data_IF_164363852380
#
_entry.id   IF_164363852380
#
_cell.length_a   1.000
_cell.length_b   1.000
_cell.length_c   1.000
_cell.angle_alpha   90.00
_cell.angle_beta   90.00
_cell.angle_gamma   90.00
#
_symmetry.space_group_name_H-M   'P 1'
#
loop_
_entity.id
_entity.type
_entity.pdbx_description
1 polymer ?
#
# COMPACT_ATOMS: atom_id res chain seq x y z
N UNK A 1 -1.67 34.50 0.61
CA UNK A 1 -2.69 33.89 0.78
C UNK A 1 -2.60 32.74 2.14
N UNK A 2 -3.97 32.33 2.07
CA UNK A 2 -3.94 31.84 3.71
C UNK A 2 -3.78 29.97 3.41
N UNK A 3 -2.52 29.38 3.86
CA UNK A 3 -2.39 27.93 3.68
C UNK A 3 -3.44 27.39 3.78
N UNK A 4 -3.97 27.13 4.80
CA UNK A 4 -4.96 26.14 4.93
C UNK A 4 -6.44 26.77 4.84
N UNK A 5 -6.84 28.04 4.52
CA UNK A 5 -8.23 28.25 4.14
C UNK A 5 -8.96 28.47 5.44
N UNK A 6 -8.78 28.06 6.63
CA UNK A 6 -9.23 27.97 7.53
C UNK A 6 -8.53 27.36 8.82
N UNK A 7 -8.95 28.37 10.29
CA UNK A 7 -8.77 28.20 11.63
C UNK A 7 -8.69 26.78 11.65
N UNK A 8 -9.84 25.97 11.50
CA UNK A 8 -9.90 25.05 11.79
C UNK A 8 -9.09 23.40 11.30
N UNK A 9 -8.56 23.52 9.87
CA UNK A 9 -7.85 22.88 8.88
C UNK A 9 -6.15 23.10 9.52
N UNK A 10 -5.94 24.13 9.45
CA UNK A 10 -4.61 24.46 10.24
C UNK A 10 -4.34 24.36 11.72
N UNK A 11 -5.58 24.05 12.41
CA UNK A 11 -5.52 23.44 13.94
C UNK A 11 -5.55 21.83 13.60
N UNK A 12 -6.44 21.09 12.72
CA UNK A 12 -5.89 19.58 12.11
C UNK A 12 -4.77 19.10 11.56
N UNK A 13 -3.93 19.91 11.14
CA UNK A 13 -2.72 19.70 10.39
C UNK A 13 -1.55 19.83 11.48
N UNK A 14 -1.86 20.76 12.87
CA UNK A 14 -0.71 21.03 13.68
C UNK A 14 -1.00 19.47 14.46
N UNK A 15 -2.27 19.47 14.65
CA UNK A 15 -2.29 18.40 15.99
C UNK A 15 -2.38 17.11 15.43
N UNK A 16 -2.27 16.76 13.84
CA UNK A 16 -1.39 15.56 13.36
C UNK A 16 0.21 15.79 13.08
N UNK A 17 0.94 16.61 13.39
CA UNK A 17 2.16 16.73 13.40
C UNK A 17 2.21 17.98 13.85
N UNK A 18 2.88 18.15 14.99
CA UNK A 18 3.05 19.05 16.06
C UNK A 18 4.29 19.73 15.27
N UNK A 19 5.23 19.18 15.21
CA UNK A 19 6.86 19.63 14.60
C UNK A 19 6.47 20.57 13.10
N UNK A 20 5.15 20.62 12.59
CA UNK A 20 4.97 21.56 11.78
C UNK A 20 5.32 23.27 12.18
N UNK A 21 4.97 23.35 13.02
CA UNK A 21 5.19 24.16 13.96
C UNK A 21 6.91 24.77 13.88
N UNK A 22 7.68 24.30 13.80
CA UNK A 22 9.38 24.15 13.99
C UNK A 22 9.69 24.59 12.37
N UNK A 23 9.15 23.95 11.59
CA UNK A 23 9.36 24.75 10.15
C UNK A 23 9.38 26.25 9.72
N UNK A 24 10.17 26.91 9.48
CA UNK A 24 10.15 28.42 8.84
C UNK A 24 9.24 28.68 7.29
N UNK A 25 8.08 29.85 8.13
CA UNK A 25 7.03 29.65 6.88
C UNK A 25 7.22 29.98 5.99
N UNK A 26 8.77 31.32 5.15
CA UNK A 26 9.17 31.64 4.51
C UNK A 26 10.24 30.92 3.89
N UNK A 27 10.81 30.03 4.12
CA UNK A 27 12.22 29.46 4.13
C UNK A 27 12.22 28.10 3.54
N UNK A 28 10.76 27.68 4.37
CA UNK A 28 10.45 25.93 4.02
C UNK A 28 9.26 25.56 3.55
N UNK A 29 8.43 25.84 4.34
CA UNK A 29 6.80 25.57 4.09
C UNK A 29 6.64 26.15 2.65
N UNK A 30 6.36 28.09 2.85
CA UNK A 30 6.13 28.78 0.87
C UNK A 30 7.24 28.46 -0.22
N UNK A 31 8.27 27.93 0.19
CA UNK A 31 9.04 27.00 -1.47
C UNK A 31 8.54 25.75 -1.61
N UNK A 32 8.39 25.20 -0.36
CA UNK A 32 7.66 23.23 -0.89
C UNK A 32 6.46 23.48 -1.48
N UNK A 33 5.27 24.92 -1.30
CA UNK A 33 4.24 24.77 -1.44
C UNK A 33 4.14 25.01 -2.77
N UNK A 34 5.23 26.14 -3.24
CA UNK A 34 5.29 26.94 -4.84
C UNK A 34 5.56 25.60 -5.56
N UNK A 35 6.75 25.04 -5.40
CA UNK A 35 6.94 23.51 -6.29
C UNK A 35 5.79 22.94 -6.35
N UNK A 36 5.19 22.69 -5.55
CA UNK A 36 4.00 21.31 -5.92
C UNK A 36 3.08 22.23 -6.89
N UNK A 37 2.40 23.65 -6.59
CA UNK A 37 2.07 24.43 -7.53
C UNK A 37 2.45 24.51 -8.56
N UNK A 38 3.85 24.62 -9.35
CA UNK A 38 4.12 25.08 -10.52
C UNK A 38 4.48 23.70 -10.81
N UNK A 39 5.12 22.23 -10.43
CA UNK A 39 4.31 21.05 -10.91
C UNK A 39 2.53 20.81 -10.94
N UNK A 40 1.57 21.42 -10.71
CA UNK A 40 0.85 21.46 -11.36
C UNK A 40 -0.77 20.72 -10.11
N UNK A 41 -0.24 20.97 -8.84
CA UNK A 41 -0.75 20.60 -7.92
C UNK A 41 -1.67 21.78 -7.38
N UNK A 42 -3.23 21.79 -7.38
CA UNK A 42 -4.01 22.78 -6.51
C UNK A 42 -4.21 22.97 -5.00
N UNK A 43 -3.90 24.22 -4.93
CA UNK A 43 -4.01 24.12 -3.23
C UNK A 43 -5.11 23.58 -2.19
N UNK A 44 -6.13 22.92 -2.53
CA UNK A 44 -6.80 21.67 -2.20
C UNK A 44 -6.30 20.43 -1.83
N UNK A 45 -5.83 20.07 -2.75
CA UNK A 45 -5.35 18.73 -2.89
C UNK A 45 -3.79 18.83 -2.28
N UNK A 46 -3.43 19.84 -2.00
CA UNK A 46 -2.05 20.22 -1.38
C UNK A 46 -2.25 20.01 0.41
N UNK A 47 -3.38 20.77 0.61
CA UNK A 47 -3.57 21.09 1.79
C UNK A 47 -4.07 19.71 2.11
N UNK A 48 -5.02 18.29 1.40
CA UNK A 48 -5.44 17.05 1.53
C UNK A 48 -4.20 16.03 1.55
N UNK A 49 -3.35 16.52 0.98
CA UNK A 49 -2.15 15.44 1.14
C UNK A 49 -1.25 15.97 2.05
N UNK A 50 -1.05 17.34 2.47
CA UNK A 50 -0.38 17.93 3.84
C UNK A 50 -0.91 17.17 5.50
N UNK A 51 -2.57 17.36 5.22
CA UNK A 51 -3.28 15.99 6.55
C UNK A 51 -3.34 14.91 6.03
N UNK A 52 -2.72 14.30 5.05
CA UNK A 52 -2.43 12.63 5.14
C UNK A 52 -1.19 12.19 5.29
N UNK A 53 -0.23 13.27 5.22
CA UNK A 53 1.39 12.92 5.33
C UNK A 53 1.53 14.19 6.03
N UNK A 54 2.03 14.32 7.37
CA UNK A 54 2.53 15.40 7.61
C UNK A 54 4.08 15.72 7.81
N UNK A 55 4.57 14.43 7.02
CA UNK A 55 6.14 14.80 6.84
C UNK A 55 6.42 15.55 5.39
N UNK A 56 5.27 15.67 4.70
CA UNK A 56 5.44 16.33 3.32
C UNK A 56 6.52 17.64 3.37
N UNK A 57 5.99 19.12 3.41
CA UNK A 57 7.06 19.95 3.60
C UNK A 57 8.59 19.07 4.30
N UNK A 58 9.04 18.73 4.96
CA UNK A 58 10.33 18.66 5.66
C UNK A 58 10.76 18.10 4.65
N UNK A 59 10.25 16.72 4.38
CA UNK A 59 10.85 15.68 2.88
C UNK A 59 10.91 15.87 1.61
N UNK A 60 10.30 16.74 1.13
CA UNK A 60 9.72 17.64 -0.30
C UNK A 60 11.03 17.90 -0.73
N UNK A 61 11.74 17.15 -1.96
CA UNK A 61 12.81 17.17 -2.65
C UNK A 61 12.55 16.98 -4.43
N UNK A 62 12.59 18.16 -5.14
CA UNK A 62 12.67 17.54 -6.76
C UNK A 62 13.72 17.77 -7.19
N UNK A 63 13.81 17.23 -8.32
CA UNK A 63 15.60 17.29 -9.19
C UNK A 63 15.06 16.99 -10.70
N UNK A 64 15.27 16.88 -11.69
CA UNK A 64 15.34 16.36 -12.87
C UNK A 64 15.29 14.81 -12.58
N UNK A 65 15.38 14.31 -12.22
CA UNK A 65 15.13 12.85 -12.36
C UNK A 65 14.07 12.22 -11.52
N UNK A 66 13.55 13.02 -10.69
CA UNK A 66 12.04 12.79 -10.20
C UNK A 66 10.68 13.15 -11.24
N UNK A 67 11.25 14.25 -11.32
CA UNK A 67 10.35 15.15 -12.69
C UNK A 67 10.49 13.94 -13.32
N UNK A 68 11.64 13.55 -14.28
CA UNK A 68 11.24 12.38 -15.58
C UNK A 68 10.28 11.09 -14.61
N UNK A 69 10.71 10.31 -13.22
CA UNK A 69 9.67 9.10 -12.86
C UNK A 69 8.29 9.52 -12.91
N UNK A 70 8.11 10.79 -12.33
CA UNK A 70 6.76 11.54 -12.62
C UNK A 70 5.81 11.14 -14.04
N UNK A 71 6.70 11.92 -14.72
CA UNK A 71 6.59 11.93 -16.09
C UNK A 71 6.03 10.12 -17.16
N UNK A 72 7.27 8.77 -16.22
CA UNK A 72 7.22 7.86 -16.83
C UNK A 72 5.87 7.00 -16.09
N UNK A 73 5.19 7.46 -14.73
CA UNK A 73 4.39 6.83 -14.30
C UNK A 73 2.71 7.64 -15.42
N UNK A 74 3.29 8.07 -16.72
CA UNK A 74 1.98 8.01 -17.59
C UNK A 74 0.41 8.69 -16.96
N UNK A 75 0.63 9.56 -15.90
CA UNK A 75 -0.71 10.19 -14.54
C UNK A 75 -0.63 11.12 -15.59
N UNK A 76 -1.46 11.69 -16.03
CA UNK A 76 -2.26 13.06 -16.39
C UNK A 76 -2.54 14.07 -14.74
N UNK A 77 -2.46 14.93 -15.20
CA UNK A 77 -2.40 16.02 -14.21
C UNK A 77 -3.94 16.30 -13.55
N UNK A 78 -4.76 16.39 -14.66
CA UNK A 78 -5.96 16.32 -14.46
C UNK A 78 -6.30 15.01 -13.48
N UNK A 79 -6.05 13.50 -13.49
CA UNK A 79 -6.27 12.62 -12.67
C UNK A 79 -6.10 13.04 -11.46
N UNK A 80 -7.06 12.06 -10.27
CA UNK A 80 -7.33 12.28 -9.09
C UNK A 80 -5.88 11.26 -8.17
N UNK A 81 -5.21 10.61 -9.32
CA UNK A 81 -3.80 10.12 -8.86
C UNK A 81 -2.80 11.03 -8.94
N UNK A 82 -2.99 12.52 -9.44
CA UNK A 82 -1.32 13.31 -10.05
C UNK A 82 -0.64 13.52 -8.54
N UNK A 83 -1.56 13.64 -7.53
CA UNK A 83 -1.28 14.68 -6.10
C UNK A 83 -1.13 13.31 -5.53
N UNK A 84 -1.39 11.87 -5.58
CA UNK A 84 -0.61 10.97 -4.96
C UNK A 84 0.85 10.62 -5.26
N UNK A 85 1.28 10.52 -6.71
CA UNK A 85 2.36 10.04 -7.23
C UNK A 85 3.10 11.12 -7.10
N UNK A 86 2.74 12.57 -7.39
CA UNK A 86 3.97 13.63 -7.15
C UNK A 86 4.60 13.82 -5.87
N UNK A 87 3.14 13.53 -5.13
CA UNK A 87 3.77 13.53 -2.95
C UNK A 87 4.45 12.78 -2.79
N UNK A 88 4.29 11.08 -3.22
CA UNK A 88 4.92 10.26 -2.53
C UNK A 88 6.48 10.21 -3.44
N UNK A 89 6.25 10.45 -4.70
CA UNK A 89 8.12 10.46 -4.88
C UNK A 89 8.55 11.50 -4.64
N UNK A 90 7.93 13.18 -4.52
CA UNK A 90 8.24 13.81 -3.73
C UNK A 90 9.29 13.75 -2.32
N UNK A 91 8.45 13.38 -1.62
CA UNK A 91 8.87 13.02 0.06
C UNK A 91 9.86 11.30 -0.29
N UNK A 92 9.74 10.70 -1.00
CA UNK A 92 10.82 9.66 -1.28
C UNK A 92 12.13 9.77 -1.56
N UNK A 93 13.17 8.98 -0.99
CA UNK A 93 14.57 9.31 -1.51
C UNK A 93 14.70 8.52 -2.91
N UNK A 94 15.75 9.03 -3.73
CA UNK A 94 16.14 8.63 -4.79
C UNK A 94 15.84 6.98 -4.98
N UNK A 95 17.65 6.98 -3.89
CA UNK A 95 17.73 5.75 -3.84
C UNK A 95 16.50 4.32 -3.51
N UNK A 96 15.87 5.07 -2.10
CA UNK A 96 14.44 4.15 -2.28
C UNK A 96 14.00 3.90 -3.16
N UNK A 97 13.44 4.57 -4.19
CA UNK A 97 12.51 4.38 -5.77
C UNK A 97 12.91 3.69 -6.16
N UNK A 98 14.49 3.92 -6.56
CA UNK A 98 15.10 2.64 -7.08
C UNK A 98 15.49 1.14 -6.68
N UNK A 99 15.70 0.78 -5.40
CA UNK A 99 15.25 0.02 -4.97
C UNK A 99 14.18 -0.35 -4.82
N UNK A 100 12.97 0.17 -4.92
CA UNK A 100 11.62 -0.21 -5.07
C UNK A 100 11.46 -0.63 -6.24
N UNK A 101 11.78 -0.12 -7.25
CA UNK A 101 11.72 -0.48 -9.16
C UNK A 101 12.47 -1.98 -9.07
N UNK A 102 14.07 -1.75 -8.68
CA UNK A 102 14.96 -2.93 -9.12
C UNK A 102 13.96 -4.59 -8.08
N UNK A 103 13.10 -4.28 -7.26
CA UNK A 103 13.02 -5.17 -6.67
C UNK A 103 11.36 -5.59 -7.01
N UNK A 104 11.05 -5.23 -7.86
CA UNK A 104 9.37 -5.15 -8.80
C UNK A 104 10.23 -5.98 -9.87
N UNK A 105 11.09 -5.59 -10.85
CA UNK A 105 12.34 -6.12 -12.11
C UNK A 105 12.25 -7.56 -11.49
N UNK A 106 13.17 -7.99 -10.12
CA UNK A 106 13.34 -9.05 -9.84
C UNK A 106 11.77 -10.39 -10.34
N UNK A 107 10.81 -9.83 -10.27
CA UNK A 107 9.36 -10.76 -10.57
C UNK A 107 9.39 -10.71 -12.18
N UNK A 108 10.18 -9.97 -13.30
CA UNK A 108 10.07 -9.98 -14.09
C UNK A 108 9.57 -9.02 -14.87
N UNK A 109 9.17 -7.30 -14.24
CA UNK A 109 8.53 -6.79 -15.01
C UNK A 109 9.91 -5.59 -15.54
N UNK A 110 9.40 -4.95 -16.66
CA UNK A 110 10.11 -3.89 -16.84
C UNK A 110 9.99 -2.39 -16.17
N UNK A 111 11.02 -1.89 -15.88
CA UNK A 111 11.32 -0.48 -15.59
C UNK A 111 9.70 0.25 -16.01
N UNK A 112 9.32 0.52 -17.01
CA UNK A 112 8.26 1.14 -17.77
C UNK A 112 6.94 0.63 -17.20
N UNK A 113 6.96 -0.73 -17.24
CA UNK A 113 5.83 -1.60 -16.41
C UNK A 113 5.74 -0.45 -15.00
N UNK A 114 6.46 -1.32 -14.06
CA UNK A 114 6.80 -0.55 -12.84
C UNK A 114 6.62 1.03 -12.45
N UNK A 115 6.64 2.01 -13.57
CA UNK A 115 6.50 3.66 -13.64
C UNK A 115 4.82 3.76 -13.93
N UNK A 116 4.43 2.69 -14.58
CA UNK A 116 2.78 2.73 -15.04
C UNK A 116 2.32 2.41 -13.73
N UNK A 117 2.67 0.97 -13.17
CA UNK A 117 2.19 0.38 -12.13
C UNK A 117 1.83 1.76 -10.58
N UNK A 118 3.09 2.13 -10.84
CA UNK A 118 2.99 3.68 -9.83
C UNK A 118 2.20 4.08 -10.02
N UNK A 119 2.07 4.75 -11.40
CA UNK A 119 1.03 5.75 -11.65
C UNK A 119 -0.22 5.21 -11.44
N UNK A 120 -0.69 4.06 -11.82
CA UNK A 120 -2.02 3.70 -11.55
C UNK A 120 -2.29 3.30 -9.65
N UNK A 121 -1.10 2.83 -8.88
CA UNK A 121 -1.68 2.51 -7.41
C UNK A 121 -0.25 3.06 -7.03
N UNK A 122 -0.45 4.33 -6.45
CA UNK A 122 1.02 5.05 -6.16
C UNK A 122 1.40 4.52 -4.39
N UNK A 123 0.57 4.47 -4.00
CA UNK A 123 0.79 3.51 -2.64
C UNK A 123 1.81 2.43 -2.53
N UNK A 124 1.65 1.70 -3.56
CA UNK A 124 2.85 0.63 -3.63
C UNK A 124 4.23 1.39 -3.64
N UNK A 125 4.82 2.19 -3.37
CA UNK A 125 6.23 2.63 -3.45
C UNK A 125 6.29 2.42 -1.66
N UNK A 126 5.17 2.97 -1.12
CA UNK A 126 5.04 3.33 0.30
C UNK A 126 5.18 1.53 1.09
N UNK A 127 5.57 0.76 0.55
CA UNK A 127 5.43 -0.74 0.77
C UNK A 127 7.13 -1.29 1.07
N UNK A 128 7.46 -1.34 2.17
CA UNK A 128 8.59 -2.40 2.62
C UNK A 128 9.35 -3.19 1.00
N UNK A 129 10.02 -3.04 0.84
CA UNK A 129 10.76 -4.36 -0.09
C UNK A 129 10.59 -5.63 0.32
N UNK A 130 10.94 -6.29 1.58
CA UNK A 130 10.59 -7.50 2.43
C UNK A 130 8.90 -7.69 2.23
N UNK A 131 8.32 -6.61 2.60
CA UNK A 131 6.83 -7.17 2.36
C UNK A 131 6.23 -7.29 0.98
N UNK A 132 6.85 -6.66 -0.08
CA UNK A 132 6.36 -6.77 -2.06
C UNK A 132 6.94 -8.05 -2.11
N UNK A 133 8.45 -8.44 -1.03
CA UNK A 133 8.65 -9.91 -1.73
C UNK A 133 8.27 -10.92 -1.26
N UNK A 134 8.07 -10.96 0.27
CA UNK A 134 7.00 -11.83 0.88
C UNK A 134 5.83 -12.28 -0.08
N UNK A 135 5.35 -11.10 -0.21
CA UNK A 135 3.61 -11.18 -1.02
C UNK A 135 3.99 -11.76 -2.56
N UNK A 136 4.60 -11.61 -2.77
CA UNK A 136 4.95 -12.18 -4.42
C UNK A 136 5.19 -13.03 -4.34
N UNK A 137 6.07 -13.71 -3.47
CA UNK A 137 6.48 -15.26 -3.16
C UNK A 137 5.46 -15.77 -2.80
N UNK A 138 4.34 -15.89 -2.24
CA UNK A 138 4.02 -16.35 -1.42
C UNK A 138 1.90 -16.12 -3.03
N UNK A 139 2.23 -15.48 -3.44
CA UNK A 139 1.21 -14.96 -4.98
C UNK A 139 1.05 -16.14 -6.12
N UNK A 140 3.10 -16.23 -6.62
CA UNK A 140 3.63 -17.11 -7.46
C UNK A 140 3.64 -18.67 -7.07
N UNK A 141 4.15 -18.79 -5.62
CA UNK A 141 3.94 -20.10 -5.31
C UNK A 141 3.14 -21.03 -4.65
N UNK A 142 2.18 -20.22 -3.83
CA UNK A 142 1.47 -20.83 -3.24
C UNK A 142 0.17 -20.38 -4.15
N UNK A 143 -0.29 -19.37 -4.12
CA UNK A 143 -1.14 -18.81 -5.06
C UNK A 143 -1.52 -19.20 -6.75
N UNK A 144 -0.58 -19.79 -7.10
CA UNK A 144 -0.03 -20.26 -8.67
C UNK A 144 -0.37 -19.12 -9.65
N UNK A 145 -0.25 -17.43 -9.02
CA UNK A 145 -1.31 -16.56 -9.56
C UNK A 145 0.19 -16.18 -10.68
N UNK A 146 -0.06 -15.68 -12.29
CA UNK A 146 0.78 -14.86 -12.43
C UNK A 146 1.25 -13.45 -11.73
N UNK A 147 2.42 -13.04 -11.89
CA UNK A 147 3.14 -11.60 -11.42
C UNK A 147 2.29 -10.79 -11.91
N UNK A 148 2.32 -10.70 -13.20
CA UNK A 148 1.17 -9.01 -13.80
C UNK A 148 -0.64 -9.38 -12.86
N UNK A 149 -0.98 -10.24 -12.15
CA UNK A 149 -1.79 -10.18 -11.10
C UNK A 149 -1.81 -9.10 -10.38
N UNK A 150 -0.51 -8.60 -9.95
CA UNK A 150 -0.79 -7.75 -8.73
C UNK A 150 -0.20 -6.23 -9.59
N UNK A 151 -0.98 -6.24 -10.75
CA UNK A 151 -0.73 -5.16 -11.83
C UNK A 151 -2.08 -4.70 -11.77
N UNK A 152 -3.06 -5.51 -12.16
CA UNK A 152 -4.80 -5.71 -11.58
C UNK A 152 -4.92 -5.25 -10.91
N UNK A 153 -4.57 -5.66 -9.32
CA UNK A 153 -4.91 -6.18 -8.50
C UNK A 153 -3.91 -5.91 -7.32
N UNK A 154 -3.56 -4.56 -6.82
CA UNK A 154 -2.53 -4.30 -6.01
C UNK A 154 -2.87 -4.28 -4.59
N UNK A 155 -3.75 -4.59 -3.93
CA UNK A 155 -4.79 -4.74 -3.10
C UNK A 155 -3.93 -6.16 -2.46
N UNK A 156 -3.37 -7.02 -3.25
CA UNK A 156 -2.96 -8.28 -2.73
C UNK A 156 -1.16 -8.16 -2.50
N UNK A 157 -0.40 -6.92 -2.39
CA UNK A 157 0.59 -6.36 -1.94
C UNK A 157 0.26 -5.89 -0.35
N UNK A 158 -0.51 -5.37 -0.28
CA UNK A 158 -0.94 -4.69 0.95
C UNK A 158 -1.69 -5.32 1.95
N UNK A 159 -2.03 -6.46 1.79
CA UNK A 159 -2.63 -7.20 2.59
C UNK A 159 -1.72 -8.13 3.62
N UNK A 160 -1.48 -8.37 4.95
CA UNK A 160 -1.04 -9.03 5.95
C UNK A 160 -0.86 -10.20 5.46
N UNK A 161 0.45 -10.95 5.03
CA UNK A 161 0.20 -12.48 4.76
C UNK A 161 0.21 -13.57 5.87
N UNK A 162 0.38 -13.53 6.70
CA UNK A 162 0.15 -14.30 7.78
C UNK A 162 -1.15 -14.05 8.38
N UNK A 163 -1.61 -13.04 8.59
CA UNK A 163 -3.26 -12.77 9.06
C UNK A 163 -4.50 -12.81 7.58
N UNK A 164 -3.91 -12.55 6.72
CA UNK A 164 -5.23 -12.77 6.12
C UNK A 164 -4.77 -13.44 4.68
N UNK A 165 -3.43 -13.46 3.54
CA UNK A 165 -3.42 -14.27 2.30
C UNK A 165 -3.18 -15.85 2.71
N UNK A 166 -2.23 -16.13 3.65
CA UNK A 166 -2.08 -17.86 4.32
C UNK A 166 -2.81 -18.43 4.67
N UNK A 167 -4.28 -17.78 5.53
CA UNK A 167 -5.16 -18.33 5.79
C UNK A 167 -5.95 -18.37 5.28
N UNK A 168 -6.48 -17.68 4.26
CA UNK A 168 -7.69 -17.80 3.35
C UNK A 168 -7.22 -18.61 2.34
N UNK A 169 -6.07 -18.91 1.74
CA UNK A 169 -5.70 -19.41 0.66
C UNK A 169 -5.45 -21.16 1.47
N UNK A 170 -4.69 -21.08 2.37
CA UNK A 170 -5.08 -22.66 2.74
C UNK A 170 -5.99 -23.58 3.32
N UNK A 171 -6.97 -22.48 3.71
CA UNK A 171 -8.65 -22.66 4.06
C UNK A 171 -9.16 -23.62 2.44
N UNK A 172 -9.14 -22.25 2.02
CA UNK A 172 -9.70 -22.85 0.44
C UNK A 172 -9.06 -24.23 -0.10
N UNK A 173 -7.60 -24.48 0.46
CA UNK A 173 -7.22 -26.05 -0.02
C UNK A 173 -7.43 -27.09 0.85
N UNK A 174 -7.70 -26.64 2.21
CA UNK A 174 -8.43 -27.31 3.29
C UNK A 174 -10.15 -27.88 2.58
N UNK A 175 -10.84 -26.87 2.59
CA UNK A 175 -12.21 -27.52 1.76
C UNK A 175 -12.31 -28.15 0.26
N UNK A 176 -11.03 -28.13 -0.32
CA UNK A 176 -10.83 -28.71 -1.46
C UNK A 176 -10.54 -30.51 -1.07
N UNK A 177 -9.61 -30.33 -0.10
CA UNK A 177 -9.24 -32.20 0.41
C UNK A 177 -10.10 -32.35 1.17
N UNK A 178 -11.25 -32.32 1.54
CA UNK A 178 -12.29 -32.22 2.54
C UNK A 178 -13.49 -33.01 1.13
N UNK A 179 -13.08 -32.34 0.19
CA UNK A 179 -14.12 -32.80 -1.09
C UNK A 179 -15.25 -32.15 -0.60
N UNK A 180 -15.14 -30.75 -0.86
CA UNK A 180 -16.19 -29.86 -0.06
C UNK A 180 -16.11 -28.98 -2.04
N UNK A 181 -17.33 -28.64 -2.21
CA UNK A 181 -17.43 -27.51 -3.19
C UNK A 181 -16.86 -25.94 -2.93
N UNK A 182 -16.09 -25.96 -3.76
CA UNK A 182 -15.27 -24.45 -3.89
C UNK A 182 -15.91 -23.72 -4.52
N UNK A 183 -17.09 -22.87 -4.65
CA UNK A 183 -17.62 -21.64 -5.79
C UNK A 183 -16.56 -20.76 -5.33
N UNK A 184 -15.15 -21.54 -5.68
CA UNK A 184 -14.29 -20.45 -6.43
C UNK A 184 -13.35 -20.47 -7.74
N UNK A 185 -14.34 -19.53 -8.00
CA UNK A 185 -13.10 -19.70 -9.77
C UNK A 185 -11.93 -18.62 -9.47
N UNK A 186 -10.56 -18.52 -10.39
CA UNK A 186 -9.84 -17.66 -10.35
C UNK A 186 -9.81 -16.55 -9.99
N UNK A 187 -11.46 -15.90 -10.44
CA UNK A 187 -11.74 -14.33 -10.24
C UNK A 187 -12.10 -14.23 -8.54
N UNK A 188 -12.41 -15.42 -8.18
CA UNK A 188 -13.18 -15.22 -6.84
C UNK A 188 -11.96 -16.21 -5.70
N UNK A 189 -10.87 -15.91 -6.23
CA UNK A 189 -9.46 -16.03 -5.14
C UNK A 189 -9.12 -14.68 -4.54
N UNK A 190 -8.65 -13.76 -5.68
CA UNK A 190 -8.50 -12.26 -5.58
C UNK A 190 -9.68 -11.51 -4.54
N UNK A 191 -10.97 -11.56 -4.89
CA UNK A 191 -12.03 -11.45 -4.31
C UNK A 191 -12.11 -11.68 -2.79
N UNK A 192 -11.73 -13.00 -2.33
CA UNK A 192 -11.73 -13.82 -1.35
C UNK A 192 -10.89 -12.83 -0.32
N UNK A 193 -9.39 -12.19 -0.65
CA UNK A 193 -8.78 -11.65 -0.28
C UNK A 193 -9.04 -10.16 0.03
N UNK A 194 -9.75 -9.73 -0.38
CA UNK A 194 -10.36 -8.26 0.16
C UNK A 194 -11.75 -8.50 0.92
N UNK A 195 -12.43 -9.24 1.43
CA UNK A 195 -13.43 -9.77 1.28
C UNK A 195 -13.38 -9.11 3.47
N UNK A 196 -13.95 -8.56 3.98
CA UNK A 196 -14.09 -8.68 5.43
C UNK A 196 -14.19 -9.85 6.12
N UNK A 197 -13.87 -10.41 7.45
CA UNK A 197 -13.05 -11.20 7.97
C UNK A 197 -14.61 -12.38 8.25
N UNK A 198 -15.71 -11.51 8.10
CA UNK A 198 -17.28 -11.87 8.54
C UNK A 198 -17.84 -12.37 7.20
N UNK A 199 -17.66 -11.35 6.16
CA UNK A 199 -18.07 -11.82 4.79
C UNK A 199 -17.15 -13.21 4.31
N UNK A 200 -16.15 -13.32 4.45
CA UNK A 200 -15.21 -14.42 3.73
C UNK A 200 -15.58 -15.94 4.56
N UNK A 201 -16.12 -15.62 5.73
CA UNK A 201 -16.64 -17.21 6.37
C UNK A 201 -18.01 -16.87 6.36
N UNK A 202 -19.06 -16.19 6.08
CA UNK A 202 -20.08 -16.63 5.78
C UNK A 202 -20.35 -17.26 4.28
N UNK A 203 -19.43 -17.09 3.46
CA UNK A 203 -19.40 -17.20 1.78
C UNK A 203 -18.19 -18.86 1.89
N UNK A 204 -17.31 -19.22 2.72
CA UNK A 204 -16.35 -19.84 2.55
C UNK A 204 -16.64 -21.06 3.47
N UNK A 205 -16.95 -20.60 4.96
CA UNK A 205 -17.28 -21.72 5.82
C UNK A 205 -18.78 -22.06 5.99
N UNK A 206 -19.29 -21.23 6.35
CA UNK A 206 -20.90 -21.26 6.82
C UNK A 206 -21.58 -21.54 5.66
N UNK A 207 -21.30 -21.54 4.59
CA UNK A 207 -21.78 -22.36 3.52
C UNK A 207 -22.00 -23.66 3.36
N UNK A 208 -21.39 -24.26 4.09
CA UNK A 208 -20.79 -25.84 4.51
C UNK A 208 -21.70 -25.96 5.63
N UNK A 209 -22.31 -27.52 5.90
CA UNK A 209 -22.60 -28.79 7.07
C UNK A 209 -21.78 -28.07 8.45
N UNK A 210 -22.99 -28.06 9.47
CA UNK A 210 -22.19 -27.05 10.67
C UNK A 210 -20.92 -27.87 11.35
N UNK A 211 -20.71 -29.25 11.06
CA UNK A 211 -19.04 -30.24 11.60
C UNK A 211 -18.27 -30.06 10.32
N UNK A 212 -18.59 -29.93 8.73
CA UNK A 212 -17.71 -29.43 8.54
C UNK A 212 -16.99 -27.68 8.63
N UNK A 213 -17.81 -26.73 8.75
CA UNK A 213 -17.41 -25.72 8.88
C UNK A 213 -16.67 -25.26 10.61
N UNK A 214 -17.01 -26.23 11.57
CA UNK A 214 -16.33 -26.00 12.74
C UNK A 214 -14.77 -26.47 12.36
N UNK A 215 -14.59 -27.80 11.77
CA UNK A 215 -13.47 -27.92 11.04
C UNK A 215 -12.29 -26.99 10.48
N UNK A 216 -13.63 -26.41 9.61
CA UNK A 216 -13.02 -25.14 8.75
C UNK A 216 -12.16 -24.14 9.82
N UNK A 217 -13.64 -23.84 10.95
CA UNK A 217 -12.81 -22.93 11.42
C UNK A 217 -11.69 -22.99 12.54
N UNK A 218 -11.57 -24.01 12.99
CA UNK A 218 -10.63 -24.63 13.59
C UNK A 218 -9.37 -24.43 13.22
N UNK A 219 -9.24 -25.02 11.74
CA UNK A 219 -7.93 -25.04 11.05
C UNK A 219 -7.77 -23.40 10.47
N UNK A 220 -8.58 -22.59 10.00
CA UNK A 220 -8.35 -21.41 9.76
C UNK A 220 -7.52 -20.57 10.81
N UNK A 221 -8.43 -20.85 12.43
CA UNK A 221 -7.92 -20.51 13.82
C UNK A 221 -6.00 -20.67 13.72
N UNK A 222 -5.95 -22.08 13.78
CA UNK A 222 -4.63 -22.35 13.82
C UNK A 222 -3.63 -21.75 12.77
N UNK A 223 -4.27 -22.28 11.80
CA UNK A 223 -2.87 -21.18 10.82
C UNK A 223 -2.83 -19.77 11.11
N UNK A 224 -4.09 -19.43 11.36
CA UNK A 224 -3.74 -17.57 11.62
C UNK A 224 -2.85 -17.25 12.70
N UNK A 225 -3.13 -18.26 13.99
CA UNK A 225 -2.55 -18.36 15.07
C UNK A 225 -0.73 -18.20 15.15
N UNK A 226 -0.27 -18.97 13.41
CA UNK A 226 1.09 -19.44 13.61
C UNK A 226 1.73 -17.64 12.89
N UNK A 227 2.46 -17.19 14.20
CA UNK A 227 3.60 -16.23 14.02
C UNK A 227 4.59 -16.07 13.72
N UNK A 228 5.20 -15.87 13.14
CA UNK A 228 6.74 -15.74 12.67
C UNK A 228 7.83 -15.58 13.82
N UNK A 229 8.46 -16.35 14.52
CA UNK A 229 9.73 -16.04 16.00
C UNK A 229 10.25 -14.40 15.52
N UNK A 230 10.66 -14.22 14.49
CA UNK A 230 10.85 -12.80 14.02
C UNK A 230 9.87 -11.92 14.27
N UNK A 231 8.74 -12.13 14.04
CA UNK A 231 7.28 -11.23 14.08
C UNK A 231 6.75 -11.26 15.91
N UNK A 232 6.92 -12.49 16.90
CA UNK A 232 6.94 -12.13 17.66
C UNK A 232 8.30 -11.21 18.51
N UNK A 233 9.24 -11.26 17.98
CA UNK A 233 10.52 -10.33 18.25
C UNK A 233 10.21 -9.08 17.81
N UNK A 234 9.98 -8.56 16.77
CA UNK A 234 9.76 -7.27 16.59
C UNK A 234 9.18 -6.28 17.91
N UNK A 235 10.19 -6.02 18.62
CA UNK A 235 10.00 -4.82 19.39
C UNK A 235 9.48 -3.92 18.62
N UNK A 236 8.77 -3.02 18.45
CA UNK A 236 7.92 -1.99 17.33
C UNK A 236 9.17 -1.02 17.54
N UNK A 237 10.42 -1.69 16.83
CA UNK A 237 11.49 -0.28 16.27
C UNK A 237 10.39 0.63 15.45
N UNK A 238 9.34 1.25 15.37
CA UNK A 238 8.74 2.27 15.07
C UNK A 238 10.59 3.20 14.57
N UNK A 239 11.13 2.76 13.40
CA UNK A 239 11.85 3.28 12.93
C UNK A 239 10.82 4.13 11.72
N UNK A 240 9.72 4.90 12.86
CA UNK A 240 9.45 6.22 12.90
C UNK A 240 10.90 7.05 13.73
N UNK A 241 11.03 7.51 12.90
CA UNK A 241 12.43 8.86 13.46
C UNK A 241 11.63 9.36 14.33
N UNK A 242 11.71 9.78 15.76
CA UNK A 242 11.67 11.21 16.06
C UNK A 242 12.00 12.20 14.88
N UNK A 243 11.24 13.42 15.54
CA UNK A 243 10.36 14.03 15.06
C UNK A 243 9.49 14.31 13.70
#
# INVERSE_FOLDING_TARGET
MTLFGSKEVLAKAILRNPSFLTHDLHKKIKPVIALYEGIGLSMPDLIQMLLSRPTLIPRTSFNEEKMEYIRKTGVSNDSRMFKYVVTIIGVSRLETIRQKVANLEKFGFSEDEVFLYFGKSPFVLTLSVDKVQRNMTFILGEMKLPATTVLEHPSLLFKNLEDVLKPRVLLARKVQEMGLDLQINGRMVVRAMRMTERRFFKVFVNCHPKDAADELMEYYKNVKGVKRLAEASKRNFQKGFPF
#
